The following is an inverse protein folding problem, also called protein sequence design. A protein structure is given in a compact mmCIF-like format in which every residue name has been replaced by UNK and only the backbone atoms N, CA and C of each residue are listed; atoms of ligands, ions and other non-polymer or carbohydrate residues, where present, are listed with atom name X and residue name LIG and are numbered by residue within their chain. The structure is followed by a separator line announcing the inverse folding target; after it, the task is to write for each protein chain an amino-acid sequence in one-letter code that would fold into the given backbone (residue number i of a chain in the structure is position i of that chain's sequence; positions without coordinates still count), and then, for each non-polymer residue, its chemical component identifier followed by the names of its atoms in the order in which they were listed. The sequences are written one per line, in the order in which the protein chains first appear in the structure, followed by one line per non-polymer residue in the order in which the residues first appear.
data_IF_129295990870
#
_entry.id   IF_129295990870
#
_cell.length_a   1.000
_cell.length_b   1.000
_cell.length_c   1.000
_cell.angle_alpha   90.00
_cell.angle_beta   90.00
_cell.angle_gamma   90.00
#
_symmetry.space_group_name_H-M   'P 1'
#
loop_
_entity.id
_entity.type
_entity.pdbx_description
1 polymer ?
#
# COMPACT_ATOMS: atom_id res chain seq x y z
N UNK A 1 -24.10 -51.93 -0.03
CA UNK A 1 -22.55 -50.83 0.98
C UNK A 1 -22.10 -50.19 -0.26
N UNK A 2 -22.93 -48.85 -0.62
CA UNK A 2 -22.20 -47.57 -1.24
C UNK A 2 -21.08 -47.24 -0.77
N UNK A 3 -19.84 -47.49 -0.70
CA UNK A 3 -19.18 -46.49 0.09
C UNK A 3 -18.89 -44.87 -1.16
N UNK A 4 -19.57 -44.14 0.04
CA UNK A 4 -19.31 -42.48 -0.67
C UNK A 4 -17.82 -42.08 -0.24
N UNK A 5 -17.20 -42.26 -1.15
CA UNK A 5 -16.11 -41.43 -1.18
C UNK A 5 -16.82 -39.81 -1.10
N UNK A 6 -15.87 -39.96 -0.06
CA UNK A 6 -15.96 -38.04 0.13
C UNK A 6 -15.27 -36.95 -0.41
N UNK A 7 -15.31 -36.23 -1.72
CA UNK A 7 -14.65 -35.26 -2.29
C UNK A 7 -14.05 -34.67 -1.38
N UNK A 8 -12.67 -34.61 -1.08
CA UNK A 8 -12.17 -32.98 -0.53
C UNK A 8 -12.48 -31.70 -0.70
N UNK A 9 -13.37 -31.50 0.61
CA UNK A 9 -13.79 -30.24 0.93
C UNK A 9 -12.62 -29.57 1.06
N UNK A 10 -12.67 -28.54 0.01
CA UNK A 10 -11.70 -27.27 -0.21
C UNK A 10 -10.78 -27.22 1.60
N UNK A 11 -9.65 -27.56 0.31
CA UNK A 11 -8.16 -27.31 1.33
C UNK A 11 -8.59 -25.71 1.78
N UNK A 12 -8.80 -25.77 3.04
CA UNK A 12 -8.03 -24.82 4.13
C UNK A 12 -7.58 -23.14 3.20
N UNK A 13 -8.44 -22.12 4.08
CA UNK A 13 -8.15 -20.68 3.90
C UNK A 13 -7.07 -20.64 4.00
N UNK A 14 -6.01 -20.52 3.35
CA UNK A 14 -4.55 -20.02 3.76
C UNK A 14 -4.19 -18.98 4.50
N UNK A 15 -4.32 -19.52 5.88
CA UNK A 15 -3.63 -18.52 7.28
C UNK A 15 -2.51 -17.57 6.18
N UNK A 16 -3.49 -15.96 6.61
CA UNK A 16 -2.53 -15.15 6.11
C UNK A 16 -1.19 -14.90 6.58
N UNK A 17 -0.76 -15.43 7.77
CA UNK A 17 0.39 -15.51 8.04
C UNK A 17 1.17 -16.94 7.55
N UNK A 18 0.77 -17.74 6.79
CA UNK A 18 1.68 -18.32 6.33
C UNK A 18 1.86 -18.22 4.97
N UNK A 19 0.80 -17.49 3.91
CA UNK A 19 1.56 -16.89 2.75
C UNK A 19 2.25 -15.86 3.06
N UNK A 20 2.27 -14.85 3.86
CA UNK A 20 3.10 -14.13 4.64
C UNK A 20 4.77 -14.66 4.83
N UNK A 21 4.77 -15.63 5.26
CA UNK A 21 6.01 -16.64 5.91
C UNK A 21 7.02 -17.04 4.80
N UNK A 22 6.00 -17.61 3.99
CA UNK A 22 6.42 -18.06 2.48
C UNK A 22 6.63 -17.32 1.32
N UNK A 23 6.41 -15.58 1.54
CA UNK A 23 6.73 -14.77 0.17
C UNK A 23 8.03 -15.07 -0.31
N UNK A 24 7.94 -15.10 -1.68
CA UNK A 24 9.19 -14.89 -2.14
C UNK A 24 10.26 -14.21 -2.22
N UNK A 25 11.79 -14.15 -1.51
CA UNK A 25 12.27 -13.06 -1.43
C UNK A 25 13.65 -13.16 -2.50
N UNK A 26 13.39 -14.17 -2.77
CA UNK A 26 15.22 -14.31 -4.30
C UNK A 26 14.14 -14.25 -5.32
N UNK A 27 14.71 -13.25 -6.35
CA UNK A 27 14.47 -12.96 -7.50
C UNK A 27 14.54 -14.11 -8.47
N UNK A 28 15.57 -14.84 -8.28
CA UNK A 28 15.56 -16.10 -9.23
C UNK A 28 14.73 -17.10 -9.21
N UNK A 29 13.83 -17.17 -7.61
CA UNK A 29 12.52 -18.28 -7.73
C UNK A 29 11.36 -17.32 -8.21
N UNK A 30 11.60 -16.05 -8.25
CA UNK A 30 10.48 -15.36 -8.81
C UNK A 30 10.32 -15.53 -10.04
N UNK A 31 11.49 -15.14 -10.61
CA UNK A 31 11.83 -15.47 -12.36
C UNK A 31 11.10 -16.61 -12.46
N UNK A 32 12.10 -17.63 -11.84
CA UNK A 32 11.15 -19.22 -12.44
C UNK A 32 9.77 -19.58 -12.27
N UNK A 33 8.85 -18.97 -11.04
CA UNK A 33 7.98 -19.16 -11.02
C UNK A 33 6.52 -18.17 -12.06
N UNK A 34 7.48 -17.08 -12.94
CA UNK A 34 6.64 -16.35 -14.11
C UNK A 34 7.76 -17.12 -15.23
N UNK A 35 7.64 -18.34 -15.16
CA UNK A 35 8.47 -18.62 -16.88
C UNK A 35 9.15 -17.58 -17.26
N UNK A 36 10.15 -16.48 -16.92
CA UNK A 36 11.27 -15.56 -17.10
C UNK A 36 12.46 -16.38 -16.92
N UNK A 37 13.77 -16.28 -18.25
CA UNK A 37 14.78 -16.85 -18.38
C UNK A 37 15.81 -15.77 -17.28
N UNK A 38 16.73 -16.78 -16.17
CA UNK A 38 17.11 -15.50 -15.31
C UNK A 38 18.48 -15.72 -16.21
N UNK A 39 19.08 -15.51 -17.21
CA UNK A 39 20.09 -15.13 -17.57
C UNK A 39 19.69 -13.38 -18.61
N UNK A 40 18.49 -12.67 -18.26
CA UNK A 40 18.13 -11.63 -18.97
C UNK A 40 18.16 -10.88 -17.78
N UNK A 41 18.45 -11.29 -16.64
CA UNK A 41 18.12 -10.53 -15.41
C UNK A 41 19.40 -10.57 -14.42
N UNK A 42 20.19 -10.47 -15.06
CA UNK A 42 21.53 -11.04 -13.93
C UNK A 42 21.67 -9.55 -12.96
N UNK A 43 21.80 -8.52 -14.36
CA UNK A 43 21.83 -6.93 -13.79
C UNK A 43 20.75 -7.04 -12.25
N UNK A 44 20.19 -7.07 -12.71
CA UNK A 44 18.32 -6.96 -11.97
C UNK A 44 18.30 -7.45 -11.06
N UNK A 45 19.02 -8.69 -10.68
CA UNK A 45 18.83 -9.47 -9.82
C UNK A 45 19.53 -9.23 -8.36
N UNK A 46 20.99 -8.34 -9.57
CA UNK A 46 22.08 -7.84 -8.17
C UNK A 46 21.52 -6.66 -7.66
N UNK A 47 20.58 -6.01 -7.82
CA UNK A 47 20.18 -4.91 -7.30
C UNK A 47 19.02 -5.13 -6.17
N UNK A 48 18.55 -6.57 -5.69
CA UNK A 48 18.21 -6.75 -4.59
C UNK A 48 18.97 -6.51 -3.47
N UNK A 49 20.02 -6.34 -3.31
CA UNK A 49 21.11 -5.31 -2.27
C UNK A 49 20.83 -3.95 -1.74
N UNK A 50 20.22 -3.27 -2.81
CA UNK A 50 19.44 -2.05 -2.43
C UNK A 50 18.29 -1.84 -1.65
N UNK A 51 17.39 -2.78 -2.18
CA UNK A 51 16.34 -2.58 -1.36
C UNK A 51 15.59 -4.42 -1.93
N UNK A 52 15.57 -4.92 -0.58
CA UNK A 52 15.34 -6.28 -1.02
C UNK A 52 13.74 -6.90 -1.81
N UNK A 53 14.01 -7.86 -2.48
CA UNK A 53 12.72 -8.63 -3.31
C UNK A 53 11.90 -9.35 -2.43
N UNK A 54 10.41 -8.77 -1.74
CA UNK A 54 9.50 -9.74 -1.28
C UNK A 54 8.51 -9.92 -2.23
N UNK A 55 7.73 -10.77 -2.48
CA UNK A 55 6.52 -10.78 -3.23
C UNK A 55 5.77 -12.30 -2.75
N UNK A 56 4.20 -11.91 -2.29
CA UNK A 56 3.71 -13.22 -1.74
C UNK A 56 2.77 -13.69 -2.72
N UNK A 57 2.77 -15.06 -2.80
CA UNK A 57 2.27 -16.02 -3.72
C UNK A 57 0.79 -15.26 -4.02
N UNK A 58 -0.38 -14.89 -3.78
CA UNK A 58 -1.65 -14.23 -4.46
C UNK A 58 -0.94 -13.28 -5.38
N UNK A 59 0.14 -12.38 -4.90
CA UNK A 59 0.52 -11.37 -6.23
C UNK A 59 0.91 -12.22 -7.70
N UNK A 60 1.73 -12.96 -7.13
CA UNK A 60 2.57 -13.48 -8.27
C UNK A 60 1.51 -14.79 -8.86
N UNK A 61 0.59 -14.86 -8.44
CA UNK A 61 -0.62 -15.58 -9.11
C UNK A 61 -1.35 -14.44 -10.22
N UNK A 62 -1.45 -12.89 -10.24
CA UNK A 62 -1.62 -11.77 -10.42
C UNK A 62 -1.01 -11.49 -11.98
N UNK A 63 0.67 -12.06 -12.11
CA UNK A 63 1.81 -11.45 -12.89
C UNK A 63 1.04 -12.24 -14.18
N UNK A 64 1.27 -12.05 -15.34
CA UNK A 64 1.31 -12.78 -16.64
C UNK A 64 2.71 -13.16 -17.01
N UNK A 65 2.57 -14.95 -17.11
CA UNK A 65 3.88 -15.52 -17.15
C UNK A 65 4.44 -15.61 -18.45
N UNK A 66 6.02 -15.00 -18.58
CA UNK A 66 6.40 -15.05 -19.59
C UNK A 66 6.29 -13.88 -20.05
N UNK A 67 5.52 -12.82 -19.25
CA UNK A 67 5.64 -11.30 -19.82
C UNK A 67 6.65 -10.26 -19.29
N UNK A 68 7.96 -9.89 -19.17
CA UNK A 68 8.89 -9.37 -18.54
C UNK A 68 8.47 -7.71 -18.54
N UNK A 69 7.60 -7.17 -19.29
CA UNK A 69 6.67 -5.74 -19.21
C UNK A 69 5.52 -6.00 -18.24
N UNK A 70 5.24 -7.06 -17.92
CA UNK A 70 4.26 -7.27 -17.13
C UNK A 70 4.09 -5.84 -16.16
N UNK A 71 2.97 -5.01 -16.13
CA UNK A 71 2.84 -3.73 -15.22
C UNK A 71 3.14 -4.12 -13.23
N UNK A 72 2.26 -5.41 -12.93
CA UNK A 72 2.51 -6.42 -11.39
C UNK A 72 3.83 -6.66 -11.03
N UNK A 73 4.67 -7.24 -12.50
CA UNK A 73 6.05 -7.65 -12.18
C UNK A 73 6.82 -6.59 -12.21
N UNK A 74 7.02 -5.36 -12.80
CA UNK A 74 7.48 -4.07 -13.26
C UNK A 74 7.62 -3.76 -11.93
N UNK A 75 6.28 -3.22 -10.89
CA UNK A 75 5.98 -3.27 -9.53
C UNK A 75 7.31 -3.70 -8.01
N UNK A 76 7.63 -4.71 -8.65
CA UNK A 76 8.01 -5.96 -7.46
C UNK A 76 9.49 -6.83 -7.81
N UNK A 77 9.35 -6.79 -8.86
CA UNK A 77 10.97 -7.34 -9.64
C UNK A 77 11.83 -6.09 -9.47
N UNK A 78 13.23 -6.47 -9.09
CA UNK A 78 14.81 -5.67 -8.63
C UNK A 78 14.86 -5.11 -10.14
N UNK A 79 15.18 -4.01 -10.45
CA UNK A 79 15.99 -3.46 -11.60
C UNK A 79 17.53 -3.04 -11.71
N UNK A 80 17.99 -3.09 -12.50
CA UNK A 80 19.67 -2.24 -12.37
C UNK A 80 19.30 -1.05 -12.95
N UNK A 81 18.39 -0.49 -13.35
CA UNK A 81 18.18 0.68 -12.77
C UNK A 81 18.15 1.50 -11.30
N UNK A 82 17.51 0.94 -10.39
CA UNK A 82 17.79 1.37 -9.32
C UNK A 82 19.40 1.83 -9.12
N UNK A 83 20.55 0.91 -9.55
CA UNK A 83 21.53 1.71 -9.06
C UNK A 83 21.82 3.10 -10.03
N UNK A 84 21.13 3.42 -10.65
CA UNK A 84 21.20 5.09 -11.28
C UNK A 84 21.02 5.88 -9.92
N UNK A 85 21.43 6.73 -9.62
CA UNK A 85 21.59 7.90 -9.24
C UNK A 85 21.13 8.96 -10.33
N UNK A 86 19.84 9.66 -9.64
CA UNK A 86 19.42 10.70 -10.60
C UNK A 86 19.36 12.07 -9.70
N UNK A 87 19.31 13.37 -10.51
CA UNK A 87 19.11 14.27 -9.97
C UNK A 87 17.57 14.89 -9.19
N UNK A 88 17.63 15.51 -8.14
CA UNK A 88 16.93 15.69 -7.40
C UNK A 88 16.73 14.32 -6.51
N UNK A 89 17.07 13.21 -7.07
CA UNK A 89 16.23 11.88 -6.23
C UNK A 89 17.22 11.66 -4.60
N UNK A 90 16.52 11.90 -3.44
CA UNK A 90 17.05 11.57 -2.31
C UNK A 90 16.62 10.36 -1.94
N UNK A 91 17.38 10.11 -0.19
CA UNK A 91 16.83 8.62 0.33
C UNK A 91 15.94 9.38 1.48
N UNK A 92 15.49 10.23 1.40
CA UNK A 92 14.03 10.87 2.18
C UNK A 92 13.49 11.99 1.42
N UNK A 93 12.71 11.80 0.66
CA UNK A 93 11.89 12.85 -0.40
C UNK A 93 11.18 13.69 0.19
N UNK A 94 10.67 13.32 1.47
CA UNK A 94 9.24 14.06 1.92
C UNK A 94 9.58 14.33 3.44
N UNK A 95 11.19 14.82 3.37
CA UNK A 95 12.04 14.62 5.20
C UNK A 95 10.74 14.40 6.09
N UNK A 96 10.97 13.34 5.96
CA UNK A 96 10.21 12.22 7.14
C UNK A 96 10.54 12.69 8.36
N UNK A 97 12.22 12.49 8.47
CA UNK A 97 12.89 12.09 9.50
C UNK A 97 12.72 13.30 10.41
N UNK A 98 12.98 14.50 9.73
CA UNK A 98 11.94 15.66 11.03
C UNK A 98 10.62 15.76 11.68
N UNK A 99 9.97 15.53 11.07
CA UNK A 99 8.43 14.96 11.22
C UNK A 99 8.23 14.32 12.23
N UNK A 100 9.40 13.34 12.65
CA UNK A 100 9.05 12.71 13.73
C UNK A 100 8.91 13.15 15.21
N UNK A 101 7.86 13.82 15.86
CA UNK A 101 7.80 14.12 17.18
C UNK A 101 7.49 13.62 18.39
N UNK A 102 7.23 12.59 17.74
CA UNK A 102 7.66 10.81 19.17
C UNK A 102 8.19 10.02 18.05
N UNK A 103 8.70 8.62 18.96
CA UNK A 103 8.90 6.99 17.53
C UNK A 103 7.41 7.23 17.72
N UNK A 104 7.78 6.61 16.30
CA UNK A 104 6.38 6.25 15.89
C UNK A 104 5.35 7.01 15.52
N UNK A 105 5.16 8.28 15.24
CA UNK A 105 4.60 9.58 15.23
C UNK A 105 5.37 10.23 14.02
N UNK A 106 4.34 10.56 13.06
CA UNK A 106 4.65 11.34 11.87
C UNK A 106 3.40 12.46 12.09
N UNK A 107 3.81 13.92 12.78
CA UNK A 107 2.85 14.73 13.05
C UNK A 107 3.36 15.71 12.13
N UNK A 108 2.46 15.93 10.97
CA UNK A 108 2.79 16.88 9.48
C UNK A 108 1.21 17.63 8.88
N UNK A 109 -0.03 17.46 10.12
CA UNK A 109 -0.75 18.26 9.95
C UNK A 109 -1.90 18.64 10.70
N UNK A 110 -2.27 19.87 11.03
CA UNK A 110 -3.12 19.98 12.06
C UNK A 110 -4.34 19.18 13.20
N UNK A 111 -5.06 17.91 11.84
CA UNK A 111 -5.67 17.54 12.79
C UNK A 111 -5.69 16.32 12.12
N UNK A 112 -4.68 15.86 12.44
CA UNK A 112 -4.36 14.18 11.93
C UNK A 112 -2.49 14.00 12.21
N UNK A 113 -2.15 12.58 12.41
CA UNK A 113 -0.87 12.29 12.69
C UNK A 113 -0.92 10.62 11.67
N UNK A 114 0.31 10.41 11.19
CA UNK A 114 0.67 8.92 10.82
C UNK A 114 0.92 8.26 12.15
N UNK A 115 0.28 7.42 12.61
CA UNK A 115 1.21 6.44 13.66
C UNK A 115 1.54 4.86 12.78
N UNK A 116 3.00 5.04 12.58
CA UNK A 116 3.82 4.08 12.40
C UNK A 116 3.69 2.90 13.19
N UNK A 117 2.26 1.69 12.89
CA UNK A 117 2.39 0.51 13.70
C UNK A 117 3.06 -0.27 13.27
N UNK A 118 3.67 -0.64 12.21
CA UNK A 118 4.70 -1.82 11.86
C UNK A 118 5.56 -0.94 10.59
N UNK A 119 7.28 -1.55 11.30
CA UNK A 119 8.01 -1.27 9.74
C UNK A 119 7.90 -1.83 8.45
N UNK A 120 7.52 -3.27 8.44
CA UNK A 120 7.66 -4.50 7.77
C UNK A 120 6.92 -3.77 6.60
N UNK A 121 6.79 -4.95 5.47
CA UNK A 121 5.89 -4.72 4.21
C UNK A 121 5.87 -6.58 3.71
N UNK A 122 4.83 -6.68 3.76
CA UNK A 122 4.61 -8.30 2.56
C UNK A 122 4.99 -7.99 1.15
N UNK A 123 5.05 -6.74 0.75
CA UNK A 123 5.63 -6.40 -0.42
C UNK A 123 6.55 -5.43 -0.64
N UNK A 124 7.72 -5.46 -1.80
CA UNK A 124 8.72 -4.28 -1.39
C UNK A 124 8.42 -3.90 -2.61
N UNK A 125 7.65 -3.09 -2.84
CA UNK A 125 7.30 -2.42 -4.14
C UNK A 125 8.48 -1.07 -4.42
N UNK A 126 9.15 -1.63 -5.62
CA UNK A 126 10.22 -0.99 -6.28
C UNK A 126 10.13 0.83 -6.83
N UNK A 127 8.63 1.25 -6.49
CA UNK A 127 8.78 2.54 -6.10
C UNK A 127 8.37 3.01 -4.38
N UNK A 128 8.54 2.32 -3.77
CA UNK A 128 8.84 2.92 -2.26
C UNK A 128 8.98 4.31 -1.89
N UNK A 129 8.61 5.09 -1.64
CA UNK A 129 9.36 6.62 -1.14
C UNK A 129 9.53 6.34 0.21
N UNK A 130 9.86 4.92 0.88
CA UNK A 130 10.21 5.01 2.33
C UNK A 130 10.86 3.70 2.21
N UNK A 131 11.60 2.99 1.30
CA UNK A 131 12.22 1.92 1.13
C UNK A 131 13.75 2.61 1.89
N UNK A 132 14.06 3.60 1.66
CA UNK A 132 15.26 4.05 3.02
C UNK A 132 14.94 4.87 4.74
N UNK A 133 13.58 4.42 4.92
CA UNK A 133 13.02 4.87 6.49
C UNK A 133 13.68 4.18 7.28
N UNK A 134 13.70 4.79 8.38
CA UNK A 134 14.59 4.13 9.46
C UNK A 134 13.79 3.27 11.26
N UNK A 135 13.14 2.39 10.06
CA UNK A 135 12.14 1.78 11.12
C UNK A 135 13.11 1.00 12.38
N UNK A 136 14.18 1.19 12.75
CA UNK A 136 14.75 0.98 13.85
C UNK A 136 14.59 1.67 14.88
N UNK A 137 14.29 2.72 13.88
CA UNK A 137 13.84 3.91 15.11
C UNK A 137 12.72 4.19 15.74
N UNK A 138 11.65 3.44 15.36
CA UNK A 138 10.37 3.22 15.33
C UNK A 138 9.59 1.89 15.52
N UNK A 139 10.39 1.34 16.33
CA UNK A 139 9.83 0.02 16.73
C UNK A 139 8.40 -0.14 16.72
N UNK A 140 7.64 -1.27 16.16
CA UNK A 140 6.10 -1.67 16.27
C UNK A 140 5.98 -2.35 17.31
N UNK A 141 5.92 -1.84 18.38
CA UNK A 141 5.91 -2.57 20.11
C UNK A 141 5.47 -1.65 21.21
N UNK A 142 4.37 -2.23 21.98
CA UNK A 142 4.29 -2.06 22.98
C UNK A 142 4.26 -0.56 23.88
N UNK A 143 5.79 -0.82 23.88
CA UNK A 143 6.49 0.50 24.63
C UNK A 143 6.50 1.73 23.78
N UNK A 144 6.86 1.57 22.63
CA UNK A 144 6.77 3.07 21.63
C UNK A 144 5.21 3.14 21.37
N UNK A 145 4.48 2.36 21.50
CA UNK A 145 3.23 2.75 20.92
C UNK A 145 1.80 3.71 22.18
N UNK A 146 3.06 3.16 23.47
CA UNK A 146 2.65 4.10 24.46
C UNK A 146 2.36 5.44 24.39
N UNK A 147 4.12 5.80 23.70
CA UNK A 147 4.82 6.76 23.60
C UNK A 147 3.48 7.79 22.70
N UNK A 148 3.12 6.96 21.57
CA UNK A 148 2.88 7.76 20.38
C UNK A 148 0.76 7.83 20.92
N UNK A 149 0.55 7.01 21.77
CA UNK A 149 -0.94 7.29 22.30
C UNK A 149 -0.69 8.31 23.08
N UNK A 150 0.04 8.75 24.40
CA UNK A 150 0.37 9.99 25.34
C UNK A 150 0.48 11.35 24.26
N UNK A 151 1.20 10.50 23.82
CA UNK A 151 1.45 12.31 22.69
C UNK A 151 0.20 12.41 21.74
N UNK A 152 -0.98 11.87 21.37
CA UNK A 152 -2.12 11.62 20.88
C UNK A 152 -3.35 11.99 21.96
N UNK A 153 -2.73 11.51 23.38
CA UNK A 153 -3.93 11.99 24.22
C UNK A 153 -3.73 13.32 24.92
N UNK A 154 -2.55 13.93 24.35
CA UNK A 154 -2.47 15.37 25.06
C UNK A 154 -2.89 16.71 23.94
N UNK A 155 -2.76 16.06 22.62
CA UNK A 155 -3.28 16.96 21.80
C UNK A 155 -4.82 16.55 20.89
N UNK A 156 -5.31 17.73 21.70
CA UNK A 156 -6.83 17.65 21.36
C UNK A 156 -7.73 18.36 19.72
N UNK A 157 -6.41 18.87 19.26
CA UNK A 157 -6.54 19.09 17.74
C UNK A 157 -6.92 17.76 16.76
N UNK A 158 -6.10 16.78 17.60
CA UNK A 158 -6.11 15.38 16.15
C UNK A 158 -7.53 14.82 16.10
N UNK A 159 -7.90 14.86 15.27
CA UNK A 159 -9.38 14.07 15.44
C UNK A 159 -9.14 12.64 14.45
N UNK A 160 -8.36 12.66 13.90
CA UNK A 160 -7.79 11.60 13.00
C UNK A 160 -6.53 10.74 13.40
N UNK A 161 -6.27 9.33 13.80
CA UNK A 161 -5.28 9.06 13.28
C UNK A 161 -5.05 7.80 11.86
N UNK A 162 -3.78 8.00 11.30
CA UNK A 162 -4.12 7.27 10.32
C UNK A 162 -2.78 6.16 10.80
N UNK A 163 -3.02 4.93 10.83
CA UNK A 163 -2.13 4.15 10.70
C UNK A 163 -1.46 3.42 9.46
N UNK A 164 -0.45 3.85 9.71
CA UNK A 164 0.52 3.62 8.77
C UNK A 164 1.99 3.17 8.93
N UNK A 165 3.08 3.12 8.29
CA UNK A 165 4.06 2.01 8.51
C UNK A 165 5.08 1.68 7.48
N UNK A 166 6.09 0.63 7.24
CA UNK A 166 6.02 0.17 5.91
C UNK A 166 4.70 -0.30 5.34
N UNK A 167 3.98 -1.79 6.61
CA UNK A 167 2.43 -2.16 6.40
C UNK A 167 1.72 -2.12 7.42
N UNK A 168 1.02 -1.08 8.03
CA UNK A 168 -0.13 -1.17 9.70
C UNK A 168 -0.57 -2.56 9.70
N UNK A 169 -1.10 -3.39 8.78
CA UNK A 169 -1.68 -4.98 8.82
C UNK A 169 -1.07 -5.91 8.82
N UNK A 170 0.81 -5.58 8.80
CA UNK A 170 1.14 -6.57 9.21
C UNK A 170 1.17 -6.99 10.98
N UNK A 171 0.94 -6.04 11.44
CA UNK A 171 0.60 -6.17 13.24
C UNK A 171 -0.69 -7.44 13.01
N UNK A 172 0.01 -8.36 14.04
CA UNK A 172 -0.94 -9.02 14.30
C UNK A 172 -2.49 -8.93 15.02
N UNK A 173 -3.76 -9.83 15.11
CA UNK A 173 -4.57 -9.61 15.36
C UNK A 173 -4.76 -8.57 16.99
N UNK A 174 -4.34 -9.77 18.01
CA UNK A 174 -3.91 -8.84 19.09
C UNK A 174 -3.04 -7.56 19.07
N UNK A 175 -2.48 -7.31 17.97
CA UNK A 175 -1.64 -5.94 18.49
C UNK A 175 -2.97 -4.94 17.94
N UNK A 176 -3.22 -5.12 17.05
CA UNK A 176 -4.55 -4.48 16.04
C UNK A 176 -5.55 -3.93 16.89
N UNK A 177 -6.01 -4.98 17.90
CA UNK A 177 -7.10 -4.83 18.98
C UNK A 177 -6.45 -4.34 19.60
N UNK A 178 -5.54 -4.16 20.48
CA UNK A 178 -4.62 -3.87 21.55
C UNK A 178 -5.14 -1.93 21.26
N UNK A 179 -3.99 -1.78 19.81
CA UNK A 179 -3.97 -0.28 19.48
C UNK A 179 -5.52 0.48 19.35
N UNK A 180 -6.38 -0.06 18.58
CA UNK A 180 -7.65 0.12 18.77
C UNK A 180 -8.71 0.53 19.47
N UNK A 181 -8.58 -0.83 20.54
CA UNK A 181 -8.98 0.04 21.98
C UNK A 181 -8.30 0.51 22.85
N UNK A 182 -6.88 1.51 22.18
CA UNK A 182 -6.20 2.24 23.28
C UNK A 182 -6.37 3.39 22.59
N UNK A 183 -6.44 3.46 21.49
CA UNK A 183 -7.31 5.13 20.62
C UNK A 183 -8.90 5.37 21.06
N UNK A 184 -9.62 4.13 20.59
CA UNK A 184 -10.87 4.58 21.19
C UNK A 184 -11.26 5.19 22.71
N UNK A 185 -10.34 5.06 23.73
CA UNK A 185 -10.13 5.62 25.30
C UNK A 185 -10.07 6.91 25.11
N UNK A 186 -9.49 7.76 23.62
CA UNK A 186 -9.32 9.04 23.37
C UNK A 186 -10.10 10.16 23.35
N UNK A 187 -10.76 10.42 23.80
CA UNK A 187 -12.46 11.38 23.67
C UNK A 187 -12.51 11.41 22.52
N UNK A 188 -11.63 12.81 22.37
CA UNK A 188 -11.60 13.52 20.94
C UNK A 188 -11.17 13.04 19.63
N UNK A 189 -10.58 11.89 19.77
CA UNK A 189 -10.23 11.34 18.58
C UNK A 189 -11.78 10.53 17.58
N UNK A 190 -12.00 11.05 16.57
CA UNK A 190 -13.17 10.47 15.99
C UNK A 190 -12.95 9.40 14.43
N UNK A 191 -11.80 9.24 13.77
CA UNK A 191 -11.07 8.84 13.16
C UNK A 191 -10.24 8.10 12.77
N UNK A 192 -10.56 6.78 12.47
CA UNK A 192 -9.08 5.42 12.21
C UNK A 192 -9.07 5.78 10.90
N UNK A 193 -7.99 5.85 10.44
CA UNK A 193 -7.51 5.69 8.76
C UNK A 193 -6.65 4.41 8.90
N UNK A 194 -6.61 3.76 7.96
CA UNK A 194 -5.77 2.73 7.52
C UNK A 194 -5.36 2.49 6.03
N UNK A 195 -3.69 2.87 5.95
CA UNK A 195 -2.98 3.33 4.50
C UNK A 195 -2.70 2.08 4.58
N UNK A 196 -2.96 0.52 3.67
CA UNK A 196 -2.22 -0.26 3.28
C UNK A 196 -2.20 -0.98 2.13
N UNK A 197 -1.28 -1.84 2.03
CA UNK A 197 -1.44 -2.50 0.64
C UNK A 197 -1.68 -3.97 0.71
N UNK A 198 -1.70 -4.23 1.88
CA UNK A 198 -1.88 -5.54 2.41
C UNK A 198 -2.69 -6.57 1.69
N UNK A 199 -3.75 -5.95 1.62
CA UNK A 199 -5.20 -6.82 1.31
C UNK A 199 -5.42 -6.82 -0.20
N UNK A 200 -4.25 -5.74 -0.95
CA UNK A 200 -4.10 -6.37 -2.50
C UNK A 200 -2.83 -7.33 -2.70
N UNK A 201 -2.26 -7.98 -2.37
CA UNK A 201 -1.32 -9.07 -2.29
C UNK A 201 -1.59 -9.71 -1.02
N UNK A 202 -1.84 -9.69 -0.30
CA UNK A 202 -2.54 -10.89 0.58
C UNK A 202 -4.00 -10.53 1.11
N UNK A 203 -5.05 -11.18 0.18
CA UNK A 203 -6.28 -10.42 0.58
C UNK A 203 -6.72 -11.30 1.87
N UNK A 204 -5.99 -12.43 2.22
CA UNK A 204 -6.46 -13.27 2.89
C UNK A 204 -6.62 -12.79 4.78
N UNK A 205 -5.59 -11.46 4.71
CA UNK A 205 -5.60 -10.39 5.96
C UNK A 205 -7.00 -10.11 6.39
N UNK A 206 -7.70 -10.14 5.44
CA UNK A 206 -9.33 -9.41 5.62
C UNK A 206 -10.14 -10.98 6.21
N UNK A 207 -9.83 -10.81 7.85
CA UNK A 207 -10.49 -11.99 8.21
C UNK A 207 -11.41 -11.29 9.07
N UNK A 208 -12.64 -12.51 9.35
CA UNK A 208 -14.18 -11.98 9.52
C UNK A 208 -13.94 -11.56 11.08
N UNK A 209 -12.62 -12.05 11.85
CA UNK A 209 -12.51 -11.41 13.15
C UNK A 209 -11.90 -9.82 13.01
N UNK A 210 -11.05 -9.34 12.07
CA UNK A 210 -10.44 -8.07 11.41
C UNK A 210 -11.92 -7.43 11.05
N UNK A 211 -12.65 -7.72 10.18
CA UNK A 211 -14.01 -7.09 9.81
C UNK A 211 -14.85 -6.75 11.43
N UNK A 212 -14.95 -7.88 12.62
CA UNK A 212 -15.61 -7.29 13.67
C UNK A 212 -14.73 -6.46 14.50
N UNK A 213 -13.66 -6.57 14.61
CA UNK A 213 -12.73 -5.64 15.79
C UNK A 213 -13.02 -4.12 14.57
N UNK A 214 -12.90 -4.09 13.55
CA UNK A 214 -13.64 -3.07 12.86
C UNK A 214 -14.95 -2.07 12.45
N UNK A 215 -15.88 -3.51 13.12
CA UNK A 215 -17.54 -3.06 13.34
C UNK A 215 -17.59 -2.70 14.53
N UNK A 216 -16.81 -2.88 15.19
CA UNK A 216 -17.49 -3.12 17.22
C UNK A 216 -16.33 -1.71 17.54
N UNK A 217 -15.37 -0.89 17.02
CA UNK A 217 -15.02 0.23 17.06
C UNK A 217 -15.92 1.29 17.17
N UNK A 218 -15.61 2.56 18.26
CA UNK A 218 -16.61 3.69 18.16
C UNK A 218 -16.03 4.71 16.54
N UNK A 219 -14.65 4.36 16.29
CA UNK A 219 -14.20 5.29 15.46
C UNK A 219 -14.58 4.94 13.91
N UNK A 220 -14.97 5.93 12.97
CA UNK A 220 -14.91 5.65 12.02
C UNK A 220 -13.53 5.38 11.13
N UNK A 221 -13.94 4.19 10.30
CA UNK A 221 -13.41 3.47 9.70
C UNK A 221 -13.28 4.16 8.70
N UNK A 222 -11.97 4.65 7.98
CA UNK A 222 -11.47 4.73 6.55
C UNK A 222 -10.40 3.84 6.35
N UNK A 223 -10.08 2.74 5.62
CA UNK A 223 -8.89 2.18 4.95
C UNK A 223 -8.98 2.84 3.34
N UNK A 224 -7.58 3.30 3.13
CA UNK A 224 -6.82 3.58 1.95
C UNK A 224 -6.05 2.49 1.25
N UNK A 225 -6.41 1.71 0.50
CA UNK A 225 -5.74 0.86 -0.32
C UNK A 225 -4.49 1.23 -1.40
N UNK A 226 -3.82 0.15 -1.69
CA UNK A 226 -2.50 0.86 -2.69
C UNK A 226 -2.53 0.11 -3.67
N UNK A 227 -3.11 0.56 -4.87
CA UNK A 227 -3.50 0.11 -6.25
C UNK A 227 -3.23 1.15 -7.48
N UNK A 228 -2.12 -0.08 -8.27
CA UNK A 228 -1.33 1.55 -9.62
C UNK A 228 -2.32 0.10 -10.85
N UNK A 229 -2.86 -0.86 -11.15
CA UNK A 229 -2.92 -1.30 -11.88
C UNK A 229 -4.14 -2.00 -12.19
N UNK A 230 -5.11 -2.24 -13.04
CA UNK A 230 -6.38 -3.19 -12.89
C UNK A 230 -6.00 -4.36 -12.83
N UNK A 231 -5.06 -5.04 -13.23
CA UNK A 231 -4.93 -6.44 -12.78
C UNK A 231 -4.56 -6.86 -11.26
N UNK A 232 -4.30 -5.83 -10.63
CA UNK A 232 -4.21 -6.19 -9.03
C UNK A 232 -5.48 -6.42 -8.14
N UNK A 233 -6.38 -6.14 -9.09
CA UNK A 233 -7.55 -6.24 -8.73
C UNK A 233 -8.36 -7.94 -9.71
N UNK A 234 -8.63 -8.65 -9.42
CA UNK A 234 -8.97 -10.06 -8.74
C UNK A 234 -10.37 -10.20 -7.81
N UNK A 235 -10.80 -11.20 -8.26
CA UNK A 235 -12.14 -11.73 -7.81
C UNK A 235 -11.77 -12.22 -5.79
N UNK A 236 -11.06 -12.63 -5.75
CA UNK A 236 -10.21 -12.56 -4.04
C UNK A 236 -10.05 -11.46 -3.46
N UNK A 237 -9.18 -10.49 -4.08
CA UNK A 237 -9.67 -9.45 -3.53
C UNK A 237 -10.66 -8.07 -3.62
N UNK A 238 -11.57 -8.37 -4.30
CA UNK A 238 -13.09 -7.74 -4.03
C UNK A 238 -14.13 -8.43 -3.37
N UNK A 239 -13.80 -9.93 -2.76
CA UNK A 239 -14.75 -10.52 -1.61
C UNK A 239 -14.01 -9.84 -0.66
N UNK A 240 -12.52 -9.78 -0.82
CA UNK A 240 -12.04 -8.90 0.51
C UNK A 240 -12.85 -7.73 0.90
N UNK A 241 -12.52 -6.94 -0.10
CA UNK A 241 -13.18 -5.29 0.10
C UNK A 241 -14.83 -5.74 0.31
N UNK A 242 -15.78 -6.60 -0.02
CA UNK A 242 -17.19 -6.67 0.32
C UNK A 242 -17.25 -6.99 1.78
N UNK A 243 -16.34 -8.05 2.10
CA UNK A 243 -16.29 -7.87 4.03
C UNK A 243 -16.13 -6.63 4.79
N UNK A 244 -15.35 -5.80 4.13
CA UNK A 244 -15.25 -4.25 4.89
C UNK A 244 -16.18 -3.74 4.72
N UNK A 245 -16.98 -3.28 3.32
CA UNK A 245 -17.69 -2.42 2.99
C UNK A 245 -19.25 -3.01 4.04
N UNK A 246 -19.38 -4.34 4.06
CA UNK A 246 -20.51 -4.53 4.88
C UNK A 246 -20.06 -4.47 6.61
N UNK A 247 -19.22 -3.73 6.87
CA UNK A 247 -19.07 -3.36 8.56
C UNK A 247 -18.96 -1.95 8.17
N UNK A 248 -19.31 -1.26 7.18
CA UNK A 248 -19.16 0.26 6.82
C UNK A 248 -17.91 0.97 6.66
N UNK A 249 -16.78 0.21 6.80
CA UNK A 249 -15.41 0.98 6.13
C UNK A 249 -15.51 1.64 4.46
N UNK A 250 -14.91 2.82 5.11
CA UNK A 250 -15.01 3.67 3.52
C UNK A 250 -13.43 3.22 2.96
N UNK A 251 -13.90 2.43 1.77
CA UNK A 251 -13.09 2.33 1.09
C UNK A 251 -12.06 3.44 -0.37
N UNK A 252 -10.88 3.46 -0.09
CA UNK A 252 -10.49 4.80 -0.83
C UNK A 252 -9.15 4.09 -1.56
N UNK A 253 -8.99 4.58 -2.70
CA UNK A 253 -7.32 4.16 -2.88
C UNK A 253 -6.71 4.95 -3.76
N UNK A 254 -5.22 5.03 -3.29
CA UNK A 254 -4.24 5.59 -3.84
C UNK A 254 -3.59 4.50 -4.52
N UNK A 255 -3.19 5.67 -5.83
CA UNK A 255 -2.35 5.04 -7.00
C UNK A 255 -0.57 6.08 -6.86
N UNK A 256 0.34 5.79 -7.47
CA UNK A 256 1.29 6.17 -7.46
C UNK A 256 1.23 6.45 -9.70
N UNK A 257 1.28 7.54 -10.08
CA UNK A 257 1.67 7.19 -12.14
C UNK A 257 2.93 6.75 -11.90
N UNK A 258 3.02 5.66 -12.57
CA UNK A 258 4.59 5.27 -12.67
C UNK A 258 4.90 4.68 -14.53
N UNK A 259 6.16 5.18 -14.88
CA UNK A 259 5.90 5.02 -16.36
C UNK A 259 5.92 3.33 -16.26
N UNK A 260 5.64 2.95 -17.78
CA UNK A 260 5.37 1.77 -17.64
C UNK A 260 4.33 0.62 -17.10
N UNK A 261 3.69 1.10 -16.10
CA UNK A 261 2.71 0.88 -15.19
C UNK A 261 1.38 0.99 -15.76
N UNK A 262 1.27 2.20 -15.46
CA UNK A 262 -0.39 3.22 -15.35
C UNK A 262 -0.10 4.62 -16.25
N UNK A 263 1.06 4.88 -16.84
CA UNK A 263 1.25 5.74 -17.52
C UNK A 263 0.08 6.16 -18.53
N UNK A 264 -0.58 5.61 -19.09
CA UNK A 264 -1.63 5.60 -19.88
C UNK A 264 -3.32 5.94 -19.24
N UNK A 265 -4.17 6.81 -19.84
CA UNK A 265 -5.19 7.27 -19.09
C UNK A 265 -6.23 6.56 -19.69
N UNK A 266 -6.17 5.98 -20.50
CA UNK A 266 -7.28 4.12 -20.92
C UNK A 266 -6.98 3.19 -19.31
N UNK A 267 -5.80 3.33 -19.04
CA UNK A 267 -5.62 2.14 -17.84
C UNK A 267 -5.89 2.70 -16.76
N UNK A 268 -6.31 3.66 -16.46
CA UNK A 268 -6.18 4.48 -14.98
C UNK A 268 -7.92 4.46 -15.06
N UNK A 269 -8.64 4.80 -16.21
CA UNK A 269 -9.95 4.28 -16.31
C UNK A 269 -10.64 3.16 -16.04
N UNK A 270 -9.73 2.30 -16.53
CA UNK A 270 -10.34 0.86 -16.44
C UNK A 270 -9.80 0.85 -14.82
N UNK A 271 -8.88 1.32 -14.61
CA UNK A 271 -8.42 0.76 -12.99
C UNK A 271 -9.80 1.68 -12.08
N UNK A 272 -10.58 2.60 -11.98
CA UNK A 272 -11.17 3.73 -12.06
C UNK A 272 -12.35 2.81 -11.89
N UNK A 273 -12.99 2.38 -12.71
CA UNK A 273 -14.11 1.63 -13.34
C UNK A 273 -14.26 0.28 -12.23
N UNK A 274 -13.02 -0.26 -12.43
CA UNK A 274 -12.68 -2.06 -11.42
C UNK A 274 -12.79 -1.13 -9.83
N UNK A 275 -11.92 -0.29 -9.92
CA UNK A 275 -12.35 0.22 -8.60
C UNK A 275 -13.82 0.14 -7.56
N UNK A 276 -15.01 0.87 -8.36
CA UNK A 276 -15.67 1.56 -8.10
C UNK A 276 -16.97 0.11 -7.97
N UNK A 277 -16.76 -0.53 -9.05
CA UNK A 277 -17.04 -1.90 -9.05
C UNK A 277 -17.13 -2.63 -7.69
N UNK A 278 -15.85 -2.74 -7.22
CA UNK A 278 -15.56 -3.25 -6.06
C UNK A 278 -15.94 -2.55 -4.68
N UNK A 279 -16.32 -1.51 -4.90
CA UNK A 279 -16.96 -0.47 -3.55
C UNK A 279 -15.78 0.39 -3.03
N UNK A 280 -14.72 0.73 -4.03
CA UNK A 280 -14.03 1.48 -3.49
C UNK A 280 -13.61 2.68 -4.39
N UNK A 281 -13.48 3.75 -3.86
CA UNK A 281 -13.16 5.46 -4.36
C UNK A 281 -11.50 5.30 -4.51
N UNK A 282 -11.83 6.32 -5.84
CA UNK A 282 -10.36 6.65 -6.39
C UNK A 282 -10.18 7.98 -5.64
N UNK A 283 -9.13 7.77 -5.32
CA UNK A 283 -8.92 9.13 -3.71
C UNK A 283 -7.68 10.14 -4.10
N UNK A 284 -6.41 9.38 -4.62
CA UNK A 284 -5.23 10.34 -5.11
C UNK A 284 -4.52 9.57 -5.89
N UNK A 285 -4.17 10.25 -7.37
CA UNK A 285 -3.19 9.83 -8.28
C UNK A 285 -2.03 10.48 -7.47
N UNK A 286 -1.18 9.83 -6.61
CA UNK A 286 0.34 10.67 -6.35
C UNK A 286 1.32 10.95 -8.07
N UNK A 287 2.35 11.62 -8.50
CA UNK A 287 3.24 12.09 -8.49
C UNK A 287 4.35 10.99 -8.32
N UNK A 288 5.44 10.40 -8.29
CA UNK A 288 6.49 9.68 -8.06
C UNK A 288 7.52 10.81 -7.05
N UNK A 289 7.35 10.27 -5.95
CA UNK A 289 7.96 10.93 -4.92
C UNK A 289 9.54 10.10 -5.05
N UNK A 290 10.55 11.49 -5.37
CA UNK A 290 11.82 11.05 -6.16
C UNK A 290 12.98 10.76 -5.25
N UNK A 291 12.53 9.34 -4.58
CA UNK A 291 13.42 8.16 -3.96
C UNK A 291 14.47 7.99 -4.88
N UNK A 292 16.01 7.95 -4.22
CA UNK A 292 16.81 7.33 -4.66
C UNK A 292 16.25 5.89 -5.30
N UNK A 293 16.79 5.37 -6.52
CA UNK A 293 16.12 3.85 -6.64
C UNK A 293 15.24 3.49 -7.38
N UNK A 294 14.49 4.60 -7.80
CA UNK A 294 13.18 4.99 -8.54
C UNK A 294 12.68 5.21 -9.53
N UNK A 295 14.24 6.18 -10.14
CA UNK A 295 13.98 7.21 -11.06
C UNK A 295 13.19 6.66 -12.29
N UNK A 296 13.75 5.58 -12.71
CA UNK A 296 12.82 4.93 -14.15
C UNK A 296 11.34 4.68 -14.13
N UNK A 297 10.63 4.82 -12.78
CA UNK A 297 9.67 5.11 -13.22
C UNK A 297 8.58 6.61 -12.84
N UNK A 298 9.84 7.06 -13.01
CA UNK A 298 9.67 9.22 -13.56
C UNK A 298 8.73 9.51 -14.27
N UNK A 299 7.65 10.13 -14.49
CA UNK A 299 6.88 10.81 -15.37
C UNK A 299 7.44 12.23 -15.61
N UNK A 300 7.23 13.12 -16.75
CA UNK A 300 7.06 14.31 -16.82
C UNK A 300 6.14 14.97 -16.08
N UNK A 301 6.42 16.24 -15.23
CA UNK A 301 5.07 17.24 -14.95
C UNK A 301 3.93 17.03 -16.16
N UNK A 302 4.63 17.47 -17.18
CA UNK A 302 3.65 17.84 -18.31
C UNK A 302 3.18 16.93 -19.31
N UNK A 303 3.59 15.25 -19.04
CA UNK A 303 3.38 14.30 -19.47
C UNK A 303 2.32 13.86 -18.34
N UNK A 304 2.38 13.30 -17.40
CA UNK A 304 1.46 13.75 -16.29
C UNK A 304 0.23 14.54 -16.17
N UNK A 305 0.31 15.78 -16.44
CA UNK A 305 -0.50 16.43 -16.86
C UNK A 305 -1.53 16.59 -18.05
N UNK A 306 -0.92 15.76 -19.30
CA UNK A 306 -1.15 15.49 -20.37
C UNK A 306 -2.17 14.14 -20.25
N UNK A 307 -1.67 13.24 -19.70
CA UNK A 307 -2.40 11.73 -18.96
C UNK A 307 -3.27 12.14 -18.06
N UNK A 308 -3.75 13.53 -17.20
CA UNK A 308 -4.80 13.49 -16.45
C UNK A 308 -5.83 14.16 -16.82
N UNK A 309 -5.08 15.42 -17.84
CA UNK A 309 -6.16 15.98 -18.91
C UNK A 309 -7.51 15.02 -19.34
N UNK A 310 -6.69 14.01 -20.06
CA UNK A 310 -7.42 13.18 -20.79
C UNK A 310 -8.22 11.77 -20.23
N UNK A 311 -7.50 11.68 -18.68
CA UNK A 311 -8.50 10.68 -17.82
C UNK A 311 -9.71 10.89 -17.48
N UNK A 312 -9.82 12.90 -17.31
CA UNK A 312 -10.71 13.42 -16.62
C UNK A 312 -11.80 13.45 -18.03
N UNK A 313 -11.85 13.80 -19.06
CA UNK A 313 -12.44 13.15 -20.30
C UNK A 313 -12.92 12.14 -20.75
N UNK A 314 -12.68 11.07 -19.96
CA UNK A 314 -13.13 9.70 -19.96
C UNK A 314 -13.33 9.24 -19.11
N UNK A 315 -13.76 9.76 -17.89
CA UNK A 315 -14.14 8.87 -16.96
C UNK A 315 -15.14 10.14 -16.15
N UNK A 316 -16.24 9.62 -15.35
CA UNK A 316 -16.57 10.24 -14.65
C UNK A 316 -16.26 10.82 -13.49
N UNK A 317 -17.14 11.92 -13.15
CA UNK A 317 -16.03 13.00 -12.67
C UNK A 317 -15.58 12.77 -10.76
N UNK A 318 -16.34 12.05 -10.52
CA UNK A 318 -16.28 11.44 -8.91
C UNK A 318 -15.46 10.07 -9.09
N UNK A 319 -15.30 9.48 -10.12
CA UNK A 319 -14.37 8.41 -10.17
C UNK A 319 -12.42 8.84 -11.03
N UNK A 320 -12.76 10.39 -11.15
CA UNK A 320 -11.01 10.94 -11.23
C UNK A 320 -10.38 11.50 -9.76
N UNK A 321 -9.71 10.29 -9.70
CA UNK A 321 -8.66 10.32 -8.99
C UNK A 321 -7.93 11.85 -8.51
N UNK A 322 -7.69 12.43 -7.18
CA UNK A 322 -6.98 13.97 -7.55
C UNK A 322 -5.47 13.78 -7.72
N UNK A 323 -5.14 14.66 -8.80
CA UNK A 323 -3.99 14.59 -8.92
C UNK A 323 -3.23 14.95 -7.47
N UNK A 324 -2.34 14.63 -7.61
CA UNK A 324 -1.37 15.07 -6.12
C UNK A 324 0.14 14.83 -5.84
N UNK A 325 0.58 15.61 -5.81
CA UNK A 325 2.38 15.44 -4.95
C UNK A 325 2.44 16.15 -3.40
N UNK A 326 3.10 15.02 -2.69
CA UNK A 326 3.62 15.74 -1.03
C UNK A 326 4.88 16.34 -1.57
N UNK A 327 4.98 17.48 -0.82
CA UNK A 327 6.02 18.45 -0.64
C UNK A 327 6.19 18.68 0.78
N UNK A 328 7.40 18.61 1.16
CA UNK A 328 7.96 18.94 2.40
C UNK A 328 7.74 20.08 3.02
N UNK A 329 7.16 20.38 4.58
CA UNK A 329 6.58 21.53 4.78
C UNK A 329 5.22 21.55 4.58
N UNK A 330 4.67 21.76 3.23
CA UNK A 330 3.36 22.00 3.31
C UNK A 330 2.15 21.63 3.82
N UNK A 331 1.24 22.34 4.11
CA UNK A 331 0.09 22.26 5.59
C UNK A 331 -0.84 20.68 4.92
N UNK A 332 -0.81 21.05 3.46
CA UNK A 332 -1.49 19.66 2.76
C UNK A 332 -1.28 19.22 1.55
N UNK A 333 -1.40 18.24 1.28
CA UNK A 333 -1.00 17.58 -0.38
C UNK A 333 -1.41 18.60 -1.59
N UNK A 334 -0.07 19.03 -2.02
CA UNK A 334 -0.42 19.95 -3.56
C UNK A 334 -1.40 19.26 -4.28
N UNK A 335 -2.24 19.98 -4.72
CA UNK A 335 -3.09 19.39 -5.61
C UNK A 335 -3.03 19.74 -7.36
N UNK A 336 -2.89 19.44 -8.50
CA UNK A 336 -2.31 19.84 -9.28
C UNK A 336 -4.15 19.93 -10.25
N UNK A 337 -4.78 21.16 -10.16
CA UNK A 337 -6.06 21.13 -10.30
C UNK A 337 -6.29 21.27 -11.89
N UNK A 338 -5.29 22.23 -12.92
CA UNK A 338 -5.91 23.08 -14.13
C UNK A 338 -4.45 22.78 -15.09
#
# INVERSE_FOLDING_TARGET
MRILTQEPVIREEQNWLTILKNAISDPKLLLKALNLPEDDFEQSIAARKLFSLRVPQPFIDKIEKGNPQDPLFLQVMCSDLEFVQAEGFSTDPLEEKNANAVPNILHKYQNRLLFMAKGGCAVNCRYCFRRHFPYDENPGNKKSWQLALDYIAVHPEIEEVIFSGGDPLMAKDHELVWLIKHLENIPHLQRLRIHTRLPVVIPQRITDEFCTLLAETRLQTVMVTHINHPNEIDQIFANAMQKLKAVNVTLLNQSVLLKGVNDDAQILKILSDKLFQTGILPYYLHLLDKVQGASHFLISDIEAMRIYKTLQSLTSGYLVPKLAREIAGEPNKTLYAE
#
